data_IF_627753149444
#
_entry.id   IF_627753149444
#
_cell.length_a   1.000
_cell.length_b   1.000
_cell.length_c   1.000
_cell.angle_alpha   90.00
_cell.angle_beta   90.00
_cell.angle_gamma   90.00
#
_symmetry.space_group_name_H-M   'P 1'
#
loop_
_entity.id
_entity.type
_entity.pdbx_description
1 polymer ?
#
# COMPACT_ATOMS: atom_id res chain seq x y z
N UNK A 1 -3.74 17.71 19.03
CA UNK A 1 -4.21 17.04 17.44
C UNK A 1 -4.85 15.68 18.26
N UNK A 2 -6.26 16.10 17.80
CA UNK A 2 -6.90 13.92 18.11
C UNK A 2 -6.76 13.38 17.38
N UNK A 3 -5.40 13.29 16.32
CA UNK A 3 -4.97 12.12 15.37
C UNK A 3 -6.34 12.40 14.03
N UNK A 4 -7.64 12.49 14.78
CA UNK A 4 -8.62 12.71 13.22
C UNK A 4 -8.17 13.37 11.96
N UNK A 5 -7.98 12.79 11.03
CA UNK A 5 -8.08 13.77 9.67
C UNK A 5 -9.17 13.84 9.44
N UNK A 6 -9.70 14.37 8.36
CA UNK A 6 -10.87 14.48 7.57
C UNK A 6 -11.51 13.49 6.95
N UNK A 7 -12.86 12.75 7.04
CA UNK A 7 -12.94 11.89 6.45
C UNK A 7 -13.45 12.04 4.53
N UNK A 8 -11.96 12.52 3.99
CA UNK A 8 -11.97 12.96 2.67
C UNK A 8 -11.63 11.27 1.97
N UNK A 9 -11.70 11.66 0.58
CA UNK A 9 -11.26 10.29 -0.40
C UNK A 9 -10.00 10.26 -0.52
N UNK A 10 -9.06 11.41 -0.39
CA UNK A 10 -7.53 11.74 -0.38
C UNK A 10 -7.33 11.12 1.12
N UNK A 11 -7.93 11.00 2.35
CA UNK A 11 -7.47 10.06 3.25
C UNK A 11 -7.18 8.77 3.50
N UNK A 12 -8.93 8.66 2.77
CA UNK A 12 -8.72 7.01 2.65
C UNK A 12 -8.13 5.82 1.71
N UNK A 13 -7.58 6.62 0.40
CA UNK A 13 -6.54 6.61 -0.30
C UNK A 13 -5.53 6.31 0.26
N UNK A 14 -5.13 6.88 0.81
CA UNK A 14 -3.63 7.30 1.79
C UNK A 14 -3.51 6.17 2.37
N UNK A 15 -4.74 6.07 3.39
CA UNK A 15 -4.81 4.84 4.23
C UNK A 15 -4.52 3.60 3.80
N UNK A 16 -5.14 3.34 3.21
CA UNK A 16 -5.30 2.03 1.87
C UNK A 16 -3.32 1.38 1.63
N UNK A 17 -3.36 2.80 0.83
CA UNK A 17 -1.56 3.38 0.23
C UNK A 17 -1.11 2.83 1.46
N UNK A 18 -0.79 3.01 2.52
CA UNK A 18 0.11 3.24 3.94
C UNK A 18 -0.01 2.09 4.00
N UNK A 19 -0.90 1.07 4.02
CA UNK A 19 -1.45 -0.03 4.41
C UNK A 19 -0.66 -1.16 3.32
N UNK A 20 -1.06 -0.88 2.18
CA UNK A 20 -0.15 -1.53 1.24
C UNK A 20 1.48 -1.44 0.99
N UNK A 21 1.83 -0.66 1.41
CA UNK A 21 3.29 -0.34 1.30
C UNK A 21 3.69 -0.56 2.46
N UNK A 22 3.63 -0.84 3.63
CA UNK A 22 3.71 -1.60 4.46
C UNK A 22 3.49 -3.21 4.75
N UNK A 23 2.85 -3.84 4.22
CA UNK A 23 2.54 -4.99 4.46
C UNK A 23 4.15 -5.40 2.81
N UNK A 24 4.14 -4.77 2.15
CA UNK A 24 4.97 -5.27 1.32
C UNK A 24 6.86 -5.02 1.69
N UNK A 25 6.86 -3.78 2.60
CA UNK A 25 7.57 -3.71 3.75
C UNK A 25 8.37 -4.94 4.54
N UNK A 26 7.28 -4.99 4.98
CA UNK A 26 7.43 -6.50 5.92
C UNK A 26 7.72 -8.10 4.96
N UNK A 27 7.36 -8.16 3.85
CA UNK A 27 7.63 -9.38 2.79
C UNK A 27 9.20 -8.88 2.30
N UNK A 28 9.51 -7.75 1.91
CA UNK A 28 11.21 -7.23 1.67
C UNK A 28 11.92 -7.09 2.42
N UNK A 29 11.62 -7.07 4.08
CA UNK A 29 12.48 -7.01 5.38
C UNK A 29 12.68 -8.51 5.88
N UNK A 30 11.96 -9.40 5.43
CA UNK A 30 11.57 -10.63 6.10
C UNK A 30 11.05 -10.31 7.73
N UNK A 31 9.96 -9.62 7.58
CA UNK A 31 9.42 -9.29 8.84
C UNK A 31 7.96 -10.04 8.92
N UNK A 32 7.79 -10.56 10.38
CA UNK A 32 6.48 -11.03 10.40
C UNK A 32 5.63 -9.63 10.54
N UNK A 33 4.46 -9.89 9.35
CA UNK A 33 3.07 -8.95 9.08
C UNK A 33 2.42 -8.82 10.42
N UNK A 34 2.42 -9.72 11.15
CA UNK A 34 1.47 -9.71 12.85
C UNK A 34 2.46 -8.67 13.47
N UNK A 35 3.40 -8.18 13.26
CA UNK A 35 4.26 -7.07 14.46
C UNK A 35 4.35 -5.82 14.42
N UNK A 36 3.73 -5.60 12.48
CA UNK A 36 3.43 -4.49 12.25
C UNK A 36 1.44 -4.37 12.14
N UNK A 37 1.22 -4.54 11.72
CA UNK A 37 -0.48 -5.44 11.54
C UNK A 37 -0.76 -5.74 13.32
N UNK A 38 -0.11 -5.46 14.07
CA UNK A 38 -0.55 -5.90 15.44
C UNK A 38 -2.29 -5.92 15.94
N UNK A 39 -2.77 -7.53 16.72
CA UNK A 39 -4.02 -7.54 16.80
C UNK A 39 -5.08 -6.31 16.97
N UNK A 40 -4.79 -5.88 17.92
CA UNK A 40 -5.26 -4.50 18.47
C UNK A 40 -5.21 -3.32 17.57
N UNK A 41 -4.48 -3.11 16.76
CA UNK A 41 -4.63 -2.62 15.95
C UNK A 41 -5.66 -2.34 14.52
N UNK A 42 -5.77 -1.28 13.64
CA UNK A 42 -7.32 -1.35 12.41
C UNK A 42 -8.46 -1.94 13.14
N UNK A 43 -8.37 -1.51 14.02
CA UNK A 43 -9.98 -1.49 14.76
C UNK A 43 -10.13 -3.19 14.85
N UNK A 44 -9.37 -4.04 15.30
CA UNK A 44 -9.90 -5.39 15.31
C UNK A 44 -9.67 -6.22 13.73
N UNK A 45 -8.75 -5.67 12.78
CA UNK A 45 -9.19 -5.79 11.29
C UNK A 45 -7.82 -6.49 11.17
N UNK A 46 -6.63 -6.60 11.56
CA UNK A 46 -5.31 -7.03 11.60
C UNK A 46 -4.99 -8.29 10.57
N UNK A 47 -5.71 -9.26 11.38
CA UNK A 47 -5.70 -10.43 11.11
C UNK A 47 -6.66 -10.95 9.36
N UNK A 48 -7.62 -9.69 9.27
CA UNK A 48 -8.31 -9.71 7.98
C UNK A 48 -7.37 -9.11 6.56
N UNK A 49 -6.71 -7.94 7.29
CA UNK A 49 -5.44 -7.57 5.97
C UNK A 49 -4.75 -8.51 5.94
N UNK A 50 -4.25 -9.12 6.50
CA UNK A 50 -2.62 -10.07 6.71
C UNK A 50 -3.38 -11.17 5.70
N UNK A 51 -5.02 -11.87 6.06
CA UNK A 51 -4.82 -12.68 5.64
C UNK A 51 -5.75 -12.50 4.01
N UNK A 52 -6.02 -11.19 4.04
CA UNK A 52 -6.18 -11.03 2.45
C UNK A 52 -4.54 -11.02 1.43
N UNK A 53 -4.11 -10.33 1.85
CA UNK A 53 -2.27 -9.88 1.33
C UNK A 53 -2.03 -11.33 1.09
N UNK A 54 -2.01 -12.20 2.35
CA UNK A 54 -1.28 -13.41 1.58
C UNK A 54 -2.20 -14.42 0.95
N UNK A 55 -3.31 -13.71 0.77
CA UNK A 55 -3.98 -14.88 -0.51
C UNK A 55 -4.89 -14.15 -1.86
N UNK A 56 -3.55 -13.21 -2.32
CA UNK A 56 -3.32 -12.19 -3.07
C UNK A 56 -4.77 -11.24 -3.15
N UNK A 57 -5.82 -11.10 -2.60
CA UNK A 57 -6.85 -10.01 -2.33
C UNK A 57 -6.01 -9.07 -1.90
N UNK A 58 -5.55 -7.93 -2.95
CA UNK A 58 -5.09 -6.72 -2.73
C UNK A 58 -5.37 -5.34 -2.80
N UNK A 59 -5.68 -4.57 -1.96
CA UNK A 59 -5.81 -3.20 -2.22
C UNK A 59 -4.76 -2.37 -1.67
N UNK A 60 -4.81 -0.91 -2.38
CA UNK A 60 -3.68 0.36 -1.81
C UNK A 60 -2.70 0.14 -3.11
N UNK A 61 -2.83 -0.90 -3.87
CA UNK A 61 -1.78 -1.05 -5.00
C UNK A 61 -2.18 -0.41 -6.04
N UNK A 62 -3.45 0.17 -6.97
CA UNK A 62 -3.44 0.98 -7.52
C UNK A 62 -2.96 2.40 -7.51
N UNK A 63 -2.95 2.83 -6.12
CA UNK A 63 -2.39 4.25 -5.45
C UNK A 63 -0.60 4.10 -5.91
N UNK A 64 -0.12 2.79 -5.20
CA UNK A 64 0.89 2.84 -5.36
C UNK A 64 1.91 2.62 -6.59
N UNK A 65 1.37 1.96 -7.53
CA UNK A 65 1.27 1.82 -8.75
C UNK A 65 1.34 2.94 -9.73
N UNK A 66 0.11 4.07 -9.67
CA UNK A 66 0.04 5.94 -9.63
C UNK A 66 1.33 6.25 -9.39
N UNK A 67 1.88 6.57 -7.56
CA UNK A 67 2.70 6.28 -7.51
C UNK A 67 4.25 6.60 -8.01
N UNK A 68 4.14 5.71 -9.24
CA UNK A 68 5.33 4.58 -9.61
C UNK A 68 5.90 3.30 -8.54
N UNK A 69 5.61 3.22 -7.83
CA UNK A 69 6.17 2.34 -6.49
C UNK A 69 6.11 1.07 -6.46
N UNK A 70 5.11 0.25 -6.94
CA UNK A 70 4.94 -0.85 -7.88
C UNK A 70 4.38 -1.20 -8.85
N UNK A 71 3.81 -2.61 -9.56
CA UNK A 71 3.54 -2.81 -10.68
C UNK A 71 2.10 -3.64 -10.11
N UNK A 72 0.88 -3.86 -10.13
CA UNK A 72 0.44 -4.83 -10.29
C UNK A 72 -0.01 -6.12 -11.26
N UNK A 73 -0.19 -6.95 -11.40
CA UNK A 73 -0.28 -8.41 -12.18
C UNK A 73 -0.21 -8.33 -13.85
N UNK A 74 -0.90 -7.23 -14.13
CA UNK A 74 -0.90 -6.60 -15.47
C UNK A 74 -0.15 -6.24 -15.87
N UNK A 75 0.49 -5.01 -14.90
CA UNK A 75 1.52 -4.21 -16.01
C UNK A 75 2.95 -4.89 -15.31
N UNK A 76 2.88 -6.13 -14.41
CA UNK A 76 4.10 -6.91 -14.07
C UNK A 76 4.13 -7.66 -15.09
N UNK A 77 3.36 -8.04 -16.18
CA UNK A 77 2.91 -9.19 -17.18
C UNK A 77 4.20 -8.49 -18.27
N UNK A 78 3.25 -7.20 -18.73
CA UNK A 78 3.75 -6.80 -19.37
C UNK A 78 5.43 -6.33 -19.40
N UNK A 79 5.65 -5.77 -18.72
CA UNK A 79 6.93 -4.97 -18.29
C UNK A 79 8.11 -6.20 -17.93
N UNK A 80 7.97 -7.65 -17.87
CA UNK A 80 8.49 -8.72 -17.58
C UNK A 80 9.34 -8.46 -16.19
N UNK A 81 8.47 -7.44 -15.13
CA UNK A 81 8.88 -7.84 -13.81
C UNK A 81 8.04 -8.28 -12.91
N UNK A 82 8.18 -8.54 -11.70
CA UNK A 82 7.87 -9.01 -10.54
C UNK A 82 6.59 -7.86 -10.05
N UNK A 83 5.28 -8.23 -9.88
CA UNK A 83 4.22 -7.84 -9.14
C UNK A 83 4.36 -6.97 -7.83
N UNK A 84 3.54 -6.77 -7.42
CA UNK A 84 3.24 -6.36 -5.85
C UNK A 84 3.58 -8.02 -5.03
N UNK A 85 4.03 -8.11 -3.99
CA UNK A 85 4.68 -6.94 -2.99
C UNK A 85 5.97 -6.60 -3.27
N UNK A 86 6.57 -6.92 -4.60
CA UNK A 86 7.66 -6.61 -5.16
C UNK A 86 7.51 -4.97 -5.49
N UNK A 87 8.79 -4.26 -4.60
CA UNK A 87 8.51 -2.45 -5.12
C UNK A 87 9.75 -2.26 -6.08
N UNK A 88 9.15 -1.81 -6.87
CA UNK A 88 10.28 -0.60 -7.79
C UNK A 88 10.78 0.51 -7.00
N UNK A 89 9.85 0.86 -6.32
CA UNK A 89 10.65 2.49 -5.21
C UNK A 89 9.94 2.39 -4.31
N UNK A 90 11.05 2.66 -3.03
CA UNK A 90 9.89 2.60 -1.79
C UNK A 90 9.98 3.93 -1.48
N UNK A 91 10.44 5.07 -2.45
CA UNK A 91 9.87 6.56 -2.17
C UNK A 91 8.60 6.77 -3.71
N UNK A 92 8.07 7.90 -2.68
CA UNK A 92 6.78 8.54 -4.01
C UNK A 92 7.86 9.57 -4.81
N UNK A 93 8.81 9.60 -5.51
CA UNK A 93 9.24 10.39 -6.26
C UNK A 93 8.58 11.39 -7.25
N UNK A 94 7.46 11.28 -7.19
CA UNK A 94 6.17 11.92 -8.47
C UNK A 94 5.30 12.35 -7.79
N UNK A 95 5.17 13.35 -6.89
CA UNK A 95 3.73 13.90 -6.71
C UNK A 95 3.01 14.13 -7.82
N UNK A 96 1.98 13.23 -7.94
CA UNK A 96 1.11 13.53 -8.98
C UNK A 96 -0.85 14.25 -8.08
N UNK A 97 -0.96 14.69 -7.06
CA UNK A 97 -1.50 15.40 -6.68
C UNK A 97 -1.52 16.83 -6.75
N UNK A 98 -0.22 17.39 -6.87
CA UNK A 98 -0.11 18.53 -7.50
C UNK A 98 -0.43 18.61 -8.93
N UNK A 99 -1.70 19.14 -8.73
CA UNK A 99 -2.34 20.19 -9.88
C UNK A 99 -1.75 20.77 -10.40
N UNK A 100 -0.73 20.65 -12.12
CA UNK A 100 -0.20 21.94 -12.10
C UNK A 100 -1.31 22.76 -12.72
N UNK A 101 -0.46 23.92 -11.72
CA UNK A 101 -1.47 25.00 -11.76
C UNK A 101 -0.67 25.66 -12.84
N UNK A 102 -1.58 26.16 -14.21
CA UNK A 102 -1.40 26.57 -15.73
C UNK A 102 -2.14 27.73 -15.65
#
# INVERSE_FOLDING_TARGET
>A
MNGDLEDIDLHRGGELMAIAWSYAACRYLNINPEIVFHEYGYRNASQNIINNFDNDYTFGVPMLQWCEMCYDDKIAAELDAKPFPEMISWLCLVNKYEKNIL
#
